data_IF_229413991083
#
_entry.id   IF_229413991083
#
_cell.length_a   1.000
_cell.length_b   1.000
_cell.length_c   1.000
_cell.angle_alpha   90.00
_cell.angle_beta   90.00
_cell.angle_gamma   90.00
#
_symmetry.space_group_name_H-M   'P 1'
#
loop_
_entity.id
_entity.type
_entity.pdbx_description
1 polymer ?
#
# COMPACT_ATOMS: atom_id res chain seq x y z
N UNK A 1 11.98 4.44 4.86
CA UNK A 1 12.04 3.88 6.18
C UNK A 1 11.36 2.51 5.27
N UNK A 2 11.67 1.17 6.01
CA UNK A 2 10.53 0.13 6.29
C UNK A 2 9.77 -0.42 6.89
N UNK A 3 8.16 0.22 6.43
CA UNK A 3 7.14 -0.37 7.60
C UNK A 3 6.81 -1.38 7.27
N UNK A 4 7.29 -2.04 9.03
CA UNK A 4 6.21 -3.78 9.19
C UNK A 4 5.68 -3.19 10.29
N UNK A 5 4.81 -4.25 10.10
CA UNK A 5 3.72 -4.25 11.67
C UNK A 5 4.62 -3.66 13.26
N UNK A 6 5.26 -4.53 12.95
CA UNK A 6 6.08 -4.44 14.53
C UNK A 6 7.12 -3.09 14.62
N UNK A 7 7.21 -2.73 13.70
CA UNK A 7 8.07 -1.21 13.51
C UNK A 7 7.36 -0.18 13.72
N UNK A 8 6.14 -0.39 13.54
CA UNK A 8 4.79 0.35 13.39
C UNK A 8 4.23 0.53 15.35
N UNK A 9 4.11 -0.67 15.93
CA UNK A 9 3.95 -0.83 17.32
C UNK A 9 4.92 0.25 17.90
N UNK A 10 6.14 -0.59 17.59
CA UNK A 10 7.38 0.34 18.32
C UNK A 10 6.73 1.75 18.12
N UNK A 11 6.81 2.75 17.07
CA UNK A 11 6.81 4.00 17.02
C UNK A 11 5.41 4.87 17.60
N UNK A 12 4.53 3.40 17.34
CA UNK A 12 3.20 4.23 17.78
C UNK A 12 3.26 3.98 19.60
N UNK A 13 3.85 2.93 20.42
CA UNK A 13 4.48 3.36 21.83
C UNK A 13 5.13 4.30 22.32
N UNK A 14 5.93 5.19 21.27
CA UNK A 14 6.86 6.20 21.42
C UNK A 14 6.00 7.60 21.59
N UNK A 15 5.17 7.37 20.58
CA UNK A 15 4.10 8.58 19.75
C UNK A 15 2.78 8.84 21.33
N UNK A 16 2.68 7.73 21.68
CA UNK A 16 1.71 7.44 23.08
C UNK A 16 2.51 8.26 24.62
N UNK A 17 3.99 7.68 24.65
CA UNK A 17 4.52 7.99 25.23
C UNK A 17 4.37 9.87 25.20
N UNK A 18 4.87 10.30 24.25
CA UNK A 18 4.68 12.05 24.01
C UNK A 18 3.55 12.39 24.30
N UNK A 19 2.65 11.95 24.47
CA UNK A 19 1.14 12.71 24.67
C UNK A 19 0.79 13.30 26.21
N UNK A 20 1.83 12.43 27.00
CA UNK A 20 1.78 13.07 28.61
C UNK A 20 2.92 13.91 28.50
N UNK A 21 4.53 13.65 27.62
CA UNK A 21 5.34 14.34 27.75
C UNK A 21 6.12 14.65 26.28
N UNK A 22 5.59 15.93 26.30
CA UNK A 22 6.30 16.47 24.84
C UNK A 22 7.80 16.29 24.43
N UNK A 23 8.11 15.99 25.30
CA UNK A 23 9.25 15.51 25.32
C UNK A 23 9.96 14.20 25.80
N UNK A 24 10.44 12.81 24.91
CA UNK A 24 10.58 11.93 25.42
C UNK A 24 12.13 11.46 24.75
N UNK A 25 12.23 10.58 26.24
CA UNK A 25 13.94 10.06 26.16
C UNK A 25 13.54 8.46 26.37
N UNK A 26 14.12 7.69 24.78
CA UNK A 26 13.88 6.35 24.43
C UNK A 26 14.99 5.47 25.17
N UNK A 27 15.63 6.49 25.98
CA UNK A 27 17.39 5.59 26.46
C UNK A 27 17.00 5.43 27.90
N UNK A 28 15.65 5.77 28.32
CA UNK A 28 15.08 4.92 29.74
C UNK A 28 13.76 3.82 29.56
N UNK A 29 14.19 3.43 28.52
CA UNK A 29 13.00 1.92 27.75
C UNK A 29 14.26 0.80 28.14
N UNK A 30 13.60 -0.06 28.63
CA UNK A 30 15.03 -1.35 28.93
C UNK A 30 15.04 -2.01 27.19
N UNK A 31 14.25 -2.26 26.45
CA UNK A 31 14.19 -2.62 25.41
C UNK A 31 13.90 -2.03 24.54
N UNK A 32 14.63 -0.48 23.86
CA UNK A 32 15.12 -0.31 23.01
C UNK A 32 15.77 -0.23 22.62
N UNK A 33 16.13 -0.14 21.57
CA UNK A 33 17.65 -0.80 20.82
C UNK A 33 18.48 0.53 20.00
N UNK A 34 19.68 0.32 19.76
CA UNK A 34 20.09 0.88 18.60
C UNK A 34 19.19 1.18 17.28
N UNK A 35 18.68 0.28 16.78
CA UNK A 35 18.04 0.26 15.45
C UNK A 35 16.64 0.85 15.78
N UNK A 36 16.43 0.26 16.56
CA UNK A 36 14.79 1.39 17.31
C UNK A 36 14.94 2.70 17.01
N UNK A 37 16.03 3.63 17.39
CA UNK A 37 16.04 4.73 17.53
C UNK A 37 16.83 5.18 16.40
N UNK A 38 17.46 4.51 15.35
CA UNK A 38 17.46 5.13 13.46
C UNK A 38 16.29 4.58 12.86
N UNK A 39 15.30 3.51 13.31
CA UNK A 39 13.93 3.57 13.39
C UNK A 39 13.38 5.16 13.28
N UNK A 40 13.32 5.42 14.40
CA UNK A 40 12.39 6.45 14.89
C UNK A 40 12.85 8.18 14.49
N UNK A 41 14.27 7.89 14.12
CA UNK A 41 15.03 9.19 14.06
C UNK A 41 14.43 9.42 12.35
N UNK A 42 14.59 8.16 11.90
CA UNK A 42 13.90 8.67 10.51
C UNK A 42 12.66 8.23 10.42
N UNK A 43 11.84 8.30 11.05
CA UNK A 43 10.40 8.35 11.27
C UNK A 43 9.98 10.07 11.22
N UNK A 44 10.88 10.59 12.16
CA UNK A 44 10.63 11.95 13.11
C UNK A 44 11.04 13.00 12.13
N UNK A 45 12.12 12.88 11.44
CA UNK A 45 12.93 13.67 10.07
C UNK A 45 11.38 13.63 8.58
N UNK A 46 11.30 12.27 8.51
CA UNK A 46 10.37 12.13 7.48
C UNK A 46 8.72 12.20 7.55
N UNK A 47 8.27 12.35 8.83
CA UNK A 47 7.45 12.80 9.46
C UNK A 47 7.46 14.58 9.36
N UNK A 48 8.08 14.84 10.29
CA UNK A 48 8.29 16.23 10.76
C UNK A 48 7.05 16.65 11.88
N UNK A 49 6.78 15.45 12.00
CA UNK A 49 5.87 15.39 13.85
C UNK A 49 6.98 15.74 15.07
N UNK A 50 8.36 15.88 15.06
CA UNK A 50 9.18 16.54 16.09
C UNK A 50 10.73 16.83 15.60
N UNK A 51 11.10 16.84 16.60
CA UNK A 51 12.62 17.30 16.48
C UNK A 51 13.69 16.70 17.63
N UNK A 52 14.66 16.16 16.73
CA UNK A 52 16.03 15.13 17.61
C UNK A 52 16.52 16.72 18.57
N UNK A 53 16.52 16.21 19.72
CA UNK A 53 17.23 17.42 20.51
C UNK A 53 18.97 16.69 20.76
N UNK A 54 18.70 14.89 21.35
CA UNK A 54 19.97 14.36 21.25
C UNK A 54 20.39 13.00 20.96
N UNK A 55 20.89 11.95 21.52
CA UNK A 55 20.95 10.90 21.37
C UNK A 55 19.45 10.33 22.05
N UNK A 56 18.42 9.82 21.48
CA UNK A 56 17.24 8.97 21.85
C UNK A 56 16.27 10.08 22.55
N UNK A 57 16.46 11.34 22.34
CA UNK A 57 15.51 12.46 23.07
C UNK A 57 15.16 13.37 22.52
N UNK A 58 13.52 12.92 22.07
CA UNK A 58 13.13 13.87 20.99
C UNK A 58 11.80 14.88 21.63
N UNK A 59 11.97 16.01 21.11
CA UNK A 59 11.00 17.31 21.18
C UNK A 59 9.90 16.81 19.89
N UNK A 60 8.31 16.49 20.63
CA UNK A 60 7.12 16.21 19.43
C UNK A 60 6.60 17.63 19.12
N UNK A 61 6.04 17.99 17.88
CA UNK A 61 5.46 19.03 17.88
C UNK A 61 4.03 19.60 18.11
N UNK A 62 3.46 20.16 18.17
CA UNK A 62 1.85 20.17 18.18
C UNK A 62 1.23 19.53 16.64
N UNK A 63 1.77 19.42 15.50
CA UNK A 63 1.39 18.71 14.52
C UNK A 63 1.55 17.30 14.96
N UNK A 64 2.90 16.59 15.37
CA UNK A 64 2.80 15.14 16.06
C UNK A 64 1.84 15.33 16.96
N UNK A 65 1.65 16.08 17.99
CA UNK A 65 0.57 15.55 19.11
C UNK A 65 -0.99 15.55 18.82
N UNK A 66 -0.80 16.77 17.82
CA UNK A 66 -2.51 16.39 16.86
C UNK A 66 -2.51 15.00 16.44
N UNK A 67 -1.81 14.71 15.50
CA UNK A 67 -1.34 13.75 14.97
C UNK A 67 -1.99 12.39 15.93
N UNK A 68 -1.22 12.11 17.19
CA UNK A 68 -1.18 11.20 18.32
C UNK A 68 -2.49 10.83 18.70
N UNK A 69 -3.38 12.65 18.86
CA UNK A 69 -4.97 12.77 19.55
C UNK A 69 -5.33 12.29 18.38
N UNK A 70 -5.61 12.38 16.94
CA UNK A 70 -6.72 12.31 15.94
C UNK A 70 -6.02 10.64 15.28
N UNK A 71 -4.87 10.42 15.46
CA UNK A 71 -4.65 8.53 15.04
C UNK A 71 -3.63 8.04 15.00
N UNK A 72 -3.36 6.98 15.13
CA UNK A 72 -2.33 6.15 15.08
C UNK A 72 -1.81 5.60 14.09
N UNK A 73 -0.25 5.44 14.01
CA UNK A 73 0.36 5.29 13.29
C UNK A 73 0.21 3.63 12.61
N UNK A 74 -0.66 2.58 13.07
CA UNK A 74 -1.40 1.42 13.14
C UNK A 74 -2.55 1.75 11.76
N UNK A 75 -3.02 2.96 12.23
CA UNK A 75 -4.51 2.91 11.28
C UNK A 75 -3.85 3.81 10.09
N UNK A 76 -3.04 4.89 10.06
CA UNK A 76 -2.22 5.15 8.76
C UNK A 76 -1.23 3.57 7.64
N UNK A 77 -0.89 2.78 8.74
CA UNK A 77 -0.46 1.38 7.86
C UNK A 77 -1.71 0.91 7.04
N UNK A 78 -2.17 0.22 8.06
CA UNK A 78 -3.58 -0.14 7.40
C UNK A 78 -4.23 0.80 6.26
N UNK A 79 -4.25 1.53 6.07
CA UNK A 79 -5.20 2.41 5.19
C UNK A 79 -4.33 2.51 4.17
N UNK A 80 -2.76 2.17 4.18
CA UNK A 80 -2.00 2.33 3.09
C UNK A 80 -1.85 0.80 2.52
N UNK A 81 -2.06 0.11 3.10
CA UNK A 81 -2.04 -1.34 2.69
C UNK A 81 -3.45 -1.62 2.08
N UNK A 82 -4.41 -1.18 2.59
CA UNK A 82 -6.12 -1.13 1.79
C UNK A 82 -5.76 -0.67 0.55
N UNK A 83 -5.26 1.04 0.46
CA UNK A 83 -4.68 1.33 -0.76
C UNK A 83 -3.94 0.58 -1.77
N UNK A 84 -2.66 0.25 -1.18
CA UNK A 84 -1.93 -0.66 -2.21
C UNK A 84 -2.70 -2.00 -2.63
N UNK A 85 -3.31 -2.94 -1.99
CA UNK A 85 -4.26 -4.25 -2.19
C UNK A 85 -5.29 -3.65 -3.27
N UNK A 86 -5.93 -2.39 -3.21
CA UNK A 86 -6.72 -1.93 -4.01
C UNK A 86 -6.75 -1.66 -5.53
N UNK A 87 -4.99 -0.98 -5.45
CA UNK A 87 -4.35 -0.94 -7.03
C UNK A 87 -3.95 -2.26 -7.19
N UNK A 88 -3.52 -3.13 -6.71
CA UNK A 88 -2.90 -4.30 -6.77
C UNK A 88 -4.30 -5.40 -7.67
N UNK A 89 -5.52 -4.97 -6.82
CA UNK A 89 -6.25 -5.47 -7.45
C UNK A 89 -7.27 -4.61 -8.64
N UNK A 90 -7.05 -3.68 -8.72
CA UNK A 90 -7.35 -2.65 -10.35
C UNK A 90 -6.31 -3.00 -11.73
N UNK A 91 -5.01 -3.15 -10.74
CA UNK A 91 -4.24 -3.55 -12.08
C UNK A 91 -4.40 -5.07 -12.13
N UNK A 92 -4.44 -6.16 -11.74
CA UNK A 92 -4.86 -7.40 -11.80
C UNK A 92 -6.22 -7.53 -12.86
N UNK A 93 -7.45 -6.92 -12.86
CA UNK A 93 -8.81 -6.19 -13.04
C UNK A 93 -7.95 -5.83 -14.90
N UNK A 94 -7.76 -4.74 -14.88
CA UNK A 94 -6.98 -4.11 -16.00
C UNK A 94 -6.11 -5.36 -16.81
N UNK A 95 -5.73 -5.77 -16.75
CA UNK A 95 -4.67 -7.03 -17.22
C UNK A 95 -5.40 -8.23 -17.68
N UNK A 96 -6.69 -8.27 -17.29
CA UNK A 96 -7.90 -9.33 -17.02
C UNK A 96 -8.34 -9.03 -18.62
N UNK A 97 -8.83 -7.89 -18.40
CA UNK A 97 -9.71 -7.08 -19.65
C UNK A 97 -8.71 -6.92 -20.81
N UNK A 98 -7.71 -6.27 -20.77
CA UNK A 98 -6.78 -6.65 -21.77
C UNK A 98 -6.32 -7.83 -22.35
N UNK A 99 -6.40 -9.03 -21.12
CA UNK A 99 -5.85 -10.37 -22.27
C UNK A 99 -7.40 -10.99 -22.77
N UNK A 100 -8.78 -10.41 -22.45
CA UNK A 100 -10.17 -10.71 -23.03
C UNK A 100 -10.37 -9.89 -23.87
N UNK A 101 -9.81 -8.72 -24.22
CA UNK A 101 -9.94 -7.66 -25.30
C UNK A 101 -9.06 -8.55 -26.40
N UNK A 102 -8.06 -8.91 -26.36
CA UNK A 102 -6.81 -9.76 -27.16
C UNK A 102 -7.79 -10.63 -27.84
N UNK A 103 -8.42 -11.58 -26.98
CA UNK A 103 -9.79 -12.66 -28.01
C UNK A 103 -10.71 -12.06 -28.45
N UNK A 104 -11.27 -11.33 -28.48
CA UNK A 104 -12.37 -11.08 -29.22
C UNK A 104 -12.00 -10.89 -30.87
N UNK A 105 -10.90 -10.56 -31.46
CA UNK A 105 -10.96 -10.53 -32.87
C UNK A 105 -10.71 -11.89 -33.09
N UNK A 106 -10.14 -13.10 -32.69
CA UNK A 106 -10.14 -13.76 -32.76
C UNK A 106 -11.51 -14.42 -32.98
N UNK A 107 -12.55 -14.71 -31.55
CA UNK A 107 -13.75 -14.60 -31.92
C UNK A 107 -14.77 -14.59 -33.19
N UNK A 108 -14.34 -12.92 -33.65
CA UNK A 108 -14.95 -12.32 -34.49
C UNK A 108 -14.11 -13.16 -35.97
N UNK A 109 -13.26 -13.47 -36.30
CA UNK A 109 -12.59 -13.51 -37.31
C UNK A 109 -12.97 -15.12 -36.98
N UNK A 110 -13.46 -15.72 -36.12
CA UNK A 110 -13.71 -17.35 -36.29
C UNK A 110 -15.44 -17.24 -36.91
N UNK A 111 -16.17 -16.54 -36.53
CA UNK A 111 -17.56 -16.28 -37.12
C UNK A 111 -17.70 -15.97 -38.23
N UNK A 112 -16.86 -15.09 -38.91
CA UNK A 112 -16.33 -14.52 -40.56
C UNK A 112 -16.32 -16.24 -40.72
N UNK A 113 -15.43 -16.85 -40.68
CA UNK A 113 -14.55 -18.18 -41.44
C UNK A 113 -16.06 -19.28 -41.29
N UNK A 114 -16.30 -19.52 -40.43
CA UNK A 114 -17.47 -20.60 -40.50
C UNK A 114 -18.81 -19.93 -41.02
N UNK A 115 -19.33 -18.65 -41.13
CA UNK A 115 -20.11 -18.50 -42.01
C UNK A 115 -19.97 -18.65 -43.56
N UNK A 116 -18.79 -18.29 -43.47
CA UNK A 116 -18.51 -18.49 -45.02
C UNK A 116 -18.22 -19.99 -45.68
N UNK A 117 -17.49 -21.13 -44.77
CA UNK A 117 -17.86 -22.46 -44.54
C UNK A 117 -19.33 -22.99 -44.70
N UNK A 118 -20.07 -22.53 -44.19
CA UNK A 118 -21.18 -22.79 -44.13
C UNK A 118 -22.03 -22.32 -45.59
N UNK A 119 -21.35 -21.11 -45.97
CA UNK A 119 -22.28 -20.86 -47.58
C UNK A 119 -21.73 -21.70 -48.61
N UNK A 120 -20.65 -21.82 -48.40
CA UNK A 120 -19.89 -23.12 -49.45
C UNK A 120 -20.31 -24.06 -49.50
N UNK A 121 -20.52 -25.05 -48.13
CA UNK A 121 -21.31 -26.16 -47.92
C UNK A 121 -22.55 -26.18 -48.77
N UNK A 122 -23.64 -25.03 -48.60
CA UNK A 122 -24.79 -25.12 -49.21
C UNK A 122 -24.94 -24.81 -50.54
N UNK A 123 -23.54 -24.04 -51.24
CA UNK A 123 -23.86 -23.97 -52.80
C UNK A 123 -23.37 -25.76 -52.99
N UNK A 124 -22.22 -26.23 -52.55
CA UNK A 124 -21.78 -27.25 -52.39
C UNK A 124 -22.74 -28.88 -52.57
N UNK A 125 -23.72 -28.15 -51.84
CA UNK A 125 -25.26 -29.34 -51.54
C UNK A 125 -26.11 -29.11 -52.90
N UNK A 126 -26.20 -27.72 -53.17
CA UNK A 126 -27.27 -27.27 -54.09
C UNK A 126 -26.59 -27.96 -55.66
N UNK A 127 -25.70 -27.89 -55.95
CA UNK A 127 -24.88 -28.41 -57.32
C UNK A 127 -24.75 -29.99 -57.49
N UNK A 128 -25.13 -30.51 -56.36
CA UNK A 128 -25.13 -31.95 -56.58
C UNK A 128 -26.49 -32.20 -56.65
#
# INVERSE_FOLDING_TARGET
MILNPENIKKIDKILKLAEERRIVDTNTLPDWTKDDTILFNSFIKESGYGKILTRGVYLINDTGLNFIKTSSMEQVYDKRLKEKNAKDAENLLTQKQIAAAKREPYLIAWGIITTLASIILAILQLVK
#
